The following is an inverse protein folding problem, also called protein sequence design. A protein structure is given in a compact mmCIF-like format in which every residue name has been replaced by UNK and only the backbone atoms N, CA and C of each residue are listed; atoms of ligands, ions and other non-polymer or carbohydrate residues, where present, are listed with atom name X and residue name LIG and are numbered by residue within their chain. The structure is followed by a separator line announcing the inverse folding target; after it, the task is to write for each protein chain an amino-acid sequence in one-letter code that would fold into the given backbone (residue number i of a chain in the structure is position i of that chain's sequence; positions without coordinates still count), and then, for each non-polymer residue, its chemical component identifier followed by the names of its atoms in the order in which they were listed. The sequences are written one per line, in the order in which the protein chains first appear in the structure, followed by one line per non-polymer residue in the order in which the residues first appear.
data_IF_744669879433
#
_entry.id   IF_744669879433
#
_cell.length_a   1.000
_cell.length_b   1.000
_cell.length_c   1.000
_cell.angle_alpha   90.00
_cell.angle_beta   90.00
_cell.angle_gamma   90.00
#
_symmetry.space_group_name_H-M   'P 1'
#
loop_
_entity.id
_entity.type
_entity.pdbx_description
1 polymer ?
#
# COMPACT_ATOMS: atom_id res chain seq x y z
N UNK A 1 -3.61 21.59 3.92
CA UNK A 1 -4.12 20.38 3.42
C UNK A 1 -5.40 20.27 2.86
N UNK A 2 -5.43 19.92 2.02
CA UNK A 2 -7.31 19.83 1.65
C UNK A 2 -7.86 18.09 2.06
N UNK A 3 -9.04 18.48 2.54
CA UNK A 3 -9.83 17.30 2.57
C UNK A 3 -9.82 16.64 1.48
N UNK A 4 -10.15 15.14 1.55
CA UNK A 4 -10.21 14.15 0.06
C UNK A 4 -11.97 14.65 0.40
N UNK A 5 -12.16 14.83 -0.82
CA UNK A 5 -14.11 14.95 -1.39
C UNK A 5 -14.65 13.74 -1.09
N UNK A 6 -15.57 13.76 -0.14
CA UNK A 6 -16.57 13.13 0.32
C UNK A 6 -17.32 11.77 -0.81
N UNK A 7 -17.53 12.68 -1.95
CA UNK A 7 -18.27 12.17 -3.15
C UNK A 7 -17.23 10.96 -4.29
N UNK A 8 -16.47 10.88 -3.54
CA UNK A 8 -15.31 9.75 -3.74
C UNK A 8 -15.02 8.61 -3.31
N UNK A 9 -15.56 8.39 -2.38
CA UNK A 9 -16.13 7.40 -1.41
C UNK A 9 -17.63 7.02 -1.86
N UNK A 10 -17.67 5.47 -1.65
CA UNK A 10 -19.27 5.12 -1.57
C UNK A 10 -20.34 6.23 -0.99
N UNK A 11 -21.44 6.06 -1.73
CA UNK A 11 -22.20 7.11 -1.00
C UNK A 11 -22.88 6.21 0.48
N UNK A 12 -22.96 4.60 0.58
CA UNK A 12 -22.84 4.09 1.71
C UNK A 12 -21.81 2.78 2.02
N UNK A 13 -20.98 3.01 2.86
CA UNK A 13 -19.93 2.26 3.39
C UNK A 13 -20.11 0.77 4.31
N UNK A 14 -21.30 0.77 4.34
CA UNK A 14 -21.61 -0.25 5.52
C UNK A 14 -21.79 -1.45 4.42
N UNK A 15 -20.97 -2.65 4.69
CA UNK A 15 -20.95 -3.67 4.15
C UNK A 15 -20.04 -3.98 3.23
N UNK A 16 -19.62 -2.35 2.40
CA UNK A 16 -18.84 -2.20 1.41
C UNK A 16 -17.54 -2.76 1.54
N UNK A 17 -17.43 -3.79 0.59
CA UNK A 17 -15.83 -4.55 0.65
C UNK A 17 -14.50 -3.89 -0.02
N UNK A 18 -13.77 -3.82 0.97
CA UNK A 18 -12.63 -2.11 1.17
C UNK A 18 -10.95 -3.43 0.76
N UNK A 19 -10.73 -3.21 0.12
CA UNK A 19 -9.11 -3.39 0.10
C UNK A 19 -8.20 -2.23 0.15
N UNK A 20 -7.32 -2.56 1.37
CA UNK A 20 -6.20 -2.00 1.08
C UNK A 20 -5.09 -2.69 0.92
N UNK A 21 -4.22 -2.63 -0.45
CA UNK A 21 -2.93 -2.38 -0.82
C UNK A 21 -1.82 -1.83 0.36
N UNK A 22 -0.95 -2.15 0.81
CA UNK A 22 0.18 -2.03 1.51
C UNK A 22 -0.96 -0.51 2.60
N UNK A 23 -1.49 -0.78 3.49
CA UNK A 23 -2.43 0.08 3.85
C UNK A 23 -1.66 0.41 5.44
N UNK A 24 -0.57 0.19 5.81
CA UNK A 24 0.45 1.09 6.67
C UNK A 24 0.05 0.35 7.80
N UNK A 25 -0.56 -0.89 8.43
CA UNK A 25 -0.35 -1.87 9.73
C UNK A 25 -1.14 -1.03 10.86
N UNK A 26 -2.13 -1.05 10.22
CA UNK A 26 -3.41 -0.63 11.28
C UNK A 26 -4.00 0.90 11.22
N UNK A 27 -3.51 1.69 10.17
CA UNK A 27 -3.56 3.03 10.15
C UNK A 27 -4.50 3.65 9.14
N UNK A 28 -4.91 2.73 8.23
CA UNK A 28 -6.20 3.34 7.40
C UNK A 28 -7.10 2.54 7.72
N UNK A 29 -7.20 1.01 7.84
CA UNK A 29 -8.24 0.48 7.64
C UNK A 29 -9.29 0.53 8.72
N UNK A 30 -8.87 0.81 10.10
CA UNK A 30 -9.53 1.19 11.12
C UNK A 30 -10.79 2.36 10.92
N UNK A 31 -10.66 3.25 10.11
CA UNK A 31 -11.08 4.58 9.67
C UNK A 31 -12.79 3.48 8.71
N UNK A 32 -12.29 2.77 7.91
CA UNK A 32 -12.49 2.09 7.11
C UNK A 32 -14.15 1.28 7.96
N UNK A 33 -12.86 -0.05 8.91
CA UNK A 33 -13.98 -0.32 9.59
C UNK A 33 -14.93 0.29 10.62
N UNK A 34 -14.94 1.47 11.12
CA UNK A 34 -15.94 2.33 11.73
C UNK A 34 -16.56 2.86 11.07
N UNK A 35 -16.97 3.17 9.56
CA UNK A 35 -17.79 3.26 8.37
C UNK A 35 -18.20 1.91 8.10
N UNK A 36 -17.85 0.58 9.06
CA UNK A 36 -18.94 -0.64 8.51
C UNK A 36 -18.67 -1.18 7.28
N UNK A 37 -17.20 -1.28 6.99
CA UNK A 37 -17.22 -1.50 5.83
C UNK A 37 -16.36 -3.43 5.87
N UNK A 38 -16.34 -3.98 5.13
CA UNK A 38 -15.55 -5.15 5.21
C UNK A 38 -14.25 -5.07 4.80
N UNK A 39 -13.13 -5.26 5.87
CA UNK A 39 -11.68 -4.32 5.27
C UNK A 39 -11.25 -5.86 5.63
N UNK A 40 -10.29 -5.93 3.94
CA UNK A 40 -8.89 -6.84 3.88
C UNK A 40 -7.68 -5.66 3.93
N UNK A 41 -6.85 -5.85 3.93
CA UNK A 41 -5.44 -5.52 3.94
C UNK A 41 -4.63 -6.35 3.14
N UNK A 42 -3.88 -5.99 1.98
CA UNK A 42 -2.65 -6.92 1.55
C UNK A 42 -1.26 -6.03 2.06
N UNK A 43 -0.19 -6.86 2.48
CA UNK A 43 0.70 -6.00 2.61
C UNK A 43 2.07 -7.28 2.38
N UNK A 44 3.09 -6.52 1.97
CA UNK A 44 4.82 -8.21 1.94
C UNK A 44 5.07 -8.62 2.83
N UNK A 45 5.12 -7.00 4.12
CA UNK A 45 5.79 -7.42 5.55
C UNK A 45 4.82 -7.93 6.55
N UNK A 46 5.31 -8.99 6.87
CA UNK A 46 4.94 -9.70 8.12
C UNK A 46 4.98 -8.74 9.03
N UNK A 47 5.77 -7.45 9.75
CA UNK A 47 5.58 -6.62 10.63
C UNK A 47 4.07 -5.52 10.13
N UNK A 48 4.03 -5.47 8.96
CA UNK A 48 2.48 -4.75 8.71
C UNK A 48 1.63 -5.82 9.30
N UNK A 49 1.58 -7.19 9.02
CA UNK A 49 0.50 -7.57 9.34
C UNK A 49 0.22 -8.21 10.79
N UNK A 50 1.42 -8.17 11.23
CA UNK A 50 1.07 -8.18 12.51
C UNK A 50 0.56 -7.19 13.41
N UNK A 51 1.32 -6.05 13.14
CA UNK A 51 0.80 -4.45 13.22
C UNK A 51 -1.06 -4.31 12.94
N UNK A 52 -1.49 -4.63 11.46
CA UNK A 52 -2.51 -4.67 11.43
C UNK A 52 -3.81 -5.39 12.63
N UNK A 53 -3.37 -6.77 12.56
CA UNK A 53 -3.79 -7.76 13.61
C UNK A 53 -4.07 -6.81 14.98
N UNK A 54 -2.30 -6.53 15.27
CA UNK A 54 -2.61 -6.21 16.95
C UNK A 54 -3.93 -4.40 17.12
N UNK A 55 -3.89 -3.85 15.62
CA UNK A 55 -4.50 -2.57 15.82
C UNK A 55 -6.39 -3.21 15.79
N UNK A 56 -6.78 -3.97 14.83
CA UNK A 56 -7.86 -4.95 14.70
C UNK A 56 -8.17 -5.65 15.92
N UNK A 57 -7.65 -5.98 16.78
CA UNK A 57 -7.85 -6.71 18.44
C UNK A 57 -7.64 -5.97 19.38
N UNK A 58 -6.90 -4.39 19.54
CA UNK A 58 -7.02 -3.31 20.19
C UNK A 58 -8.63 -2.67 19.81
N UNK A 59 -8.87 -2.07 19.49
CA UNK A 59 -9.95 -1.49 18.86
C UNK A 59 -11.40 -2.20 18.75
N UNK A 60 -11.08 -3.61 18.12
CA UNK A 60 -12.48 -4.50 18.04
C UNK A 60 -13.42 -4.57 16.79
N UNK A 61 -12.20 -4.72 15.89
CA UNK A 61 -13.19 -4.58 14.41
C UNK A 61 -12.48 -6.12 14.03
N UNK A 62 -13.00 -6.41 12.60
CA UNK A 62 -12.68 -7.40 11.88
C UNK A 62 -11.71 -7.16 10.91
N UNK A 63 -10.58 -7.79 10.43
CA UNK A 63 -9.96 -7.22 8.99
C UNK A 63 -9.57 -8.72 8.83
N UNK A 64 -9.55 -8.61 7.45
CA UNK A 64 -8.66 -10.17 6.11
C UNK A 64 -7.16 -9.42 6.23
N UNK A 65 -6.71 -10.45 6.73
CA UNK A 65 -5.13 -9.84 6.31
C UNK A 65 -4.41 -10.85 5.25
N UNK A 66 -3.83 -10.38 4.62
CA UNK A 66 -3.03 -11.26 3.56
C UNK A 66 -1.79 -10.96 3.32
N UNK A 67 -1.13 -11.69 3.49
CA UNK A 67 0.46 -11.41 3.22
C UNK A 67 0.71 -11.61 1.44
N UNK A 68 1.04 -10.83 0.81
CA UNK A 68 1.32 -11.18 -0.44
C UNK A 68 2.39 -9.58 -1.19
N UNK A 69 2.69 -10.09 -2.14
CA UNK A 69 3.37 -9.48 -3.15
C UNK A 69 2.76 -8.82 -3.76
N UNK A 70 2.76 -7.23 -3.79
CA UNK A 70 1.05 -6.41 -4.82
C UNK A 70 1.95 -6.54 -6.39
N UNK A 71 2.98 -6.63 -6.54
CA UNK A 71 3.84 -6.92 -8.14
C UNK A 71 3.51 -8.12 -8.75
N UNK A 72 2.87 -8.71 -7.86
CA UNK A 72 2.19 -10.04 -8.18
C UNK A 72 0.61 -10.33 -8.46
N UNK A 73 0.35 -11.17 -9.32
CA UNK A 73 -0.97 -11.81 -9.13
C UNK A 73 -1.69 -11.84 -8.23
N UNK A 74 -3.01 -11.06 -7.98
CA UNK A 74 -3.51 -10.68 -6.91
C UNK A 74 -4.18 -12.09 -6.23
N UNK A 75 -4.38 -12.50 -5.20
CA UNK A 75 -4.94 -13.76 -4.84
C UNK A 75 -6.57 -13.56 -4.31
N UNK A 76 -7.18 -12.89 -5.36
CA UNK A 76 -8.55 -12.46 -4.94
C UNK A 76 -9.34 -12.68 -6.87
N UNK A 77 -10.62 -12.84 -6.24
CA UNK A 77 -11.65 -13.27 -7.19
C UNK A 77 -12.21 -11.72 -8.38
N UNK A 78 -11.94 -11.72 -9.06
CA UNK A 78 -12.53 -10.71 -10.00
C UNK A 78 -13.53 -9.81 -9.96
N UNK A 79 -14.29 -8.67 -9.56
CA UNK A 79 -14.97 -7.72 -8.63
C UNK A 79 -14.89 -8.23 -7.43
N UNK A 80 -13.83 -8.44 -6.61
CA UNK A 80 -14.23 -8.75 -5.22
C UNK A 80 -14.23 -7.68 -4.03
N UNK A 81 -13.54 -6.75 -4.74
CA UNK A 81 -13.94 -5.11 -4.23
C UNK A 81 -14.53 -4.17 -4.35
N UNK A 82 -15.38 -3.25 -3.15
CA UNK A 82 -16.29 -2.15 -4.12
C UNK A 82 -15.34 -0.78 -3.98
N UNK A 83 -14.51 -0.78 -3.27
CA UNK A 83 -13.50 -0.04 -3.13
C UNK A 83 -11.80 -0.21 -3.40
N UNK A 84 -11.03 0.03 -3.73
CA UNK A 84 -9.41 -0.25 -3.37
C UNK A 84 -8.96 1.06 -2.33
N UNK A 85 -8.51 1.06 -1.74
CA UNK A 85 -7.97 2.73 -1.12
C UNK A 85 -6.64 2.21 -1.27
N UNK A 86 -5.39 2.88 -2.28
CA UNK A 86 -4.17 2.07 -2.48
C UNK A 86 -3.57 3.50 -2.12
N UNK A 87 -3.14 3.89 -1.00
CA UNK A 87 -2.18 5.20 -1.01
C UNK A 87 -0.76 5.26 -1.42
N UNK A 88 -0.04 5.67 -0.80
CA UNK A 88 1.45 6.27 -1.21
C UNK A 88 2.46 5.28 -1.28
N UNK A 89 2.22 4.20 -1.05
CA UNK A 89 2.91 2.77 -1.58
C UNK A 89 3.47 2.42 -2.75
N UNK A 90 2.61 2.53 -3.80
CA UNK A 90 3.24 2.81 -5.47
C UNK A 90 4.68 3.27 -5.29
N UNK A 91 5.45 4.07 -4.27
CA UNK A 91 6.42 4.38 -4.81
C UNK A 91 7.54 3.13 -4.25
N UNK A 92 7.04 2.71 -3.77
CA UNK A 92 8.07 0.91 -3.51
C UNK A 92 8.14 0.22 -4.41
N UNK A 93 7.35 0.37 -5.59
CA UNK A 93 6.68 -0.92 -6.82
C UNK A 93 7.82 -0.09 -7.94
N UNK A 94 8.81 -0.73 -8.46
CA UNK A 94 9.15 -0.42 -9.75
C UNK A 94 8.76 -0.28 -10.99
N UNK A 95 7.69 -1.53 -11.17
CA UNK A 95 6.76 -0.92 -12.47
C UNK A 95 5.07 -1.39 -11.60
N UNK A 96 4.27 0.04 -11.78
CA UNK A 96 2.91 -0.11 -11.67
C UNK A 96 1.94 0.02 -12.00
N UNK A 97 2.33 -0.36 -13.92
CA UNK A 97 1.46 -1.04 -14.59
C UNK A 97 0.65 -2.05 -14.28
N UNK A 98 1.28 -3.10 -13.78
CA UNK A 98 0.62 -4.58 -13.16
C UNK A 98 0.16 -4.35 -12.32
N UNK A 99 0.14 -3.82 -11.48
CA UNK A 99 -0.32 -3.34 -10.21
C UNK A 99 -1.81 -2.71 -10.35
N UNK A 100 -2.27 -1.60 -11.38
CA UNK A 100 -3.08 -1.51 -11.80
C UNK A 100 -3.94 -2.55 -12.51
N UNK A 101 -3.39 -2.80 -13.43
CA UNK A 101 -4.23 -4.33 -13.84
C UNK A 101 -4.88 -4.76 -13.07
N UNK A 102 -4.47 -5.48 -12.44
CA UNK A 102 -4.61 -6.25 -11.13
C UNK A 102 -5.74 -5.49 -10.25
N UNK A 103 -5.11 -4.39 -9.78
CA UNK A 103 -6.60 -3.40 -8.94
C UNK A 103 -7.75 -3.12 -9.99
N UNK A 104 -7.88 -3.30 -11.39
CA UNK A 104 -8.88 -3.03 -12.46
C UNK A 104 -9.47 -4.44 -11.95
N UNK A 105 -9.25 -5.95 -12.25
CA UNK A 105 -9.68 -6.89 -12.40
C UNK A 105 -10.31 -7.21 -10.84
N UNK A 106 -9.55 -6.94 -10.04
CA UNK A 106 -10.95 -7.31 -8.62
C UNK A 106 -11.07 -6.19 -8.34
N UNK A 107 -11.47 -5.34 -8.89
CA UNK A 107 -12.47 -3.83 -8.59
C UNK A 107 -13.86 -4.69 -9.25
N UNK A 108 -14.85 -4.45 -8.13
CA UNK A 108 -15.72 -4.78 -8.99
C UNK A 108 -16.61 -3.51 -10.05
N UNK A 109 -17.70 -4.56 -10.96
CA UNK A 109 -18.17 -3.20 -11.97
C UNK A 109 -18.63 -1.75 -11.28
N UNK A 110 -18.42 -0.50 -11.23
CA UNK A 110 -18.58 0.66 -10.62
C UNK A 110 -18.09 0.75 -9.55
N UNK A 111 -17.40 0.25 -9.17
CA UNK A 111 -16.56 0.24 -7.69
C UNK A 111 -15.53 1.69 -8.08
N UNK A 112 -14.61 1.92 -6.99
CA UNK A 112 -13.69 3.04 -6.89
C UNK A 112 -12.13 2.46 -6.74
N UNK A 113 -11.13 3.23 -7.57
CA UNK A 113 -9.81 3.13 -6.83
C UNK A 113 -9.15 4.29 -6.38
N UNK A 114 -8.97 4.19 -5.03
CA UNK A 114 -8.53 5.83 -4.54
C UNK A 114 -7.29 5.69 -4.58
N UNK A 115 -6.16 6.39 -5.24
CA UNK A 115 -5.12 6.40 -5.18
C UNK A 115 -4.12 7.69 -4.43
N UNK A 116 -3.34 7.08 -3.81
CA UNK A 116 -2.41 8.43 -3.37
C UNK A 116 -1.01 8.40 -4.15
N UNK A 117 -0.87 9.30 -4.81
CA UNK A 117 0.66 9.10 -5.26
C UNK A 117 1.64 10.15 -4.95
N UNK A 118 2.98 10.16 -4.83
CA UNK A 118 3.89 10.57 -4.82
C UNK A 118 3.90 11.88 -6.22
N UNK A 119 4.30 13.42 -5.64
CA UNK A 119 4.94 14.10 -6.64
C UNK A 119 5.58 13.77 -7.80
N UNK A 120 6.86 12.89 -7.37
CA UNK A 120 7.71 12.18 -8.23
C UNK A 120 9.25 12.73 -7.42
N UNK A 121 8.82 13.84 -7.10
CA UNK A 121 10.51 14.72 -6.74
C UNK A 121 10.24 14.73 -5.40
N UNK A 122 11.21 13.37 -4.79
CA UNK A 122 11.94 13.19 -3.02
C UNK A 122 13.41 13.91 -3.41
N UNK A 123 13.76 13.90 -2.24
CA UNK A 123 15.51 13.82 -2.21
C UNK A 123 15.59 13.21 -0.57
N UNK A 124 16.90 12.71 -0.91
CA UNK A 124 17.39 12.56 0.07
C UNK A 124 18.76 13.39 0.85
N UNK A 125 18.51 13.42 2.12
CA UNK A 125 19.30 14.50 2.51
C UNK A 125 20.06 14.11 4.07
N UNK A 126 21.65 14.21 3.87
CA UNK A 126 22.47 13.73 5.00
C UNK A 126 22.06 14.68 6.11
N UNK A 127 22.86 14.42 7.36
CA UNK A 127 22.84 15.24 8.85
C UNK A 127 22.96 16.32 8.72
N UNK A 128 23.35 17.20 7.70
CA UNK A 128 23.61 18.47 6.89
C UNK A 128 22.52 19.07 6.35
N UNK A 129 21.63 18.81 6.41
CA UNK A 129 20.48 18.60 5.28
C UNK A 129 20.43 19.17 3.88
N UNK A 130 21.67 18.50 3.27
CA UNK A 130 22.14 18.84 2.30
C UNK A 130 21.60 17.48 0.97
N UNK A 131 21.23 18.17 -0.12
CA UNK A 131 20.48 17.07 -1.82
C UNK A 131 21.75 16.07 -1.90
N UNK A 132 21.26 14.92 -1.26
CA UNK A 132 22.65 14.14 -1.73
C UNK A 132 22.12 12.67 -2.57
N UNK A 133 20.83 13.09 -2.51
CA UNK A 133 20.45 12.13 -3.87
C UNK A 133 18.61 12.56 -4.63
N UNK A 134 18.53 12.54 -5.98
CA UNK A 134 17.09 12.35 -5.94
C UNK A 134 16.51 10.87 -6.10
N UNK A 135 15.16 10.97 -5.70
CA UNK A 135 14.80 9.96 -6.14
C UNK A 135 13.24 9.72 -6.90
N UNK A 136 13.09 8.43 -7.63
CA UNK A 136 13.58 7.18 -7.00
C UNK A 136 14.75 7.41 -7.23
N UNK A 137 15.43 6.49 -6.72
CA UNK A 137 16.45 5.16 -7.42
C UNK A 137 16.54 4.14 -7.12
N UNK A 138 16.88 3.59 -7.98
CA UNK A 138 16.42 1.80 -8.14
C UNK A 138 18.10 0.96 -7.41
N UNK A 139 18.57 0.83 -6.35
CA UNK A 139 20.18 -0.10 -5.74
C UNK A 139 19.77 -1.13 -6.58
N UNK A 140 18.61 -1.71 -6.74
CA UNK A 140 19.17 -3.09 -7.66
C UNK A 140 19.55 -2.49 -9.34
N UNK A 141 19.58 -1.25 -9.89
CA UNK A 141 20.43 -1.00 -10.90
C UNK A 141 21.19 0.42 -10.77
N UNK A 142 22.00 0.40 -9.74
CA UNK A 142 23.38 1.09 -8.83
C UNK A 142 23.72 0.41 -7.70
N UNK A 143 24.86 -0.64 -8.14
CA UNK A 143 25.11 -1.16 -6.87
C UNK A 143 25.91 -1.03 -6.08
N UNK A 144 26.78 0.63 -6.64
CA UNK A 144 26.57 1.95 -5.36
C UNK A 144 26.17 1.97 -4.45
N UNK A 145 24.91 1.43 -4.44
CA UNK A 145 23.62 1.77 -3.43
C UNK A 145 23.39 0.94 -2.33
N UNK A 146 23.92 -0.02 -2.93
CA UNK A 146 23.51 -1.30 -1.51
C UNK A 146 24.95 -1.49 -0.84
N UNK A 147 25.10 -1.08 0.54
CA UNK A 147 25.45 -1.77 1.26
C UNK A 147 26.48 -2.53 1.12
N UNK A 148 28.07 -2.70 1.59
CA UNK A 148 28.77 -3.56 0.65
C UNK A 148 28.01 -5.16 1.85
N UNK A 149 27.64 -5.02 3.27
CA UNK A 149 27.64 -6.34 3.89
C UNK A 149 26.45 -6.72 3.42
N UNK A 150 25.43 -5.96 2.66
CA UNK A 150 23.95 -6.42 2.30
C UNK A 150 24.62 -6.81 1.00
N UNK A 151 25.44 -6.45 -0.28
CA UNK A 151 26.06 -7.17 -1.66
C UNK A 151 26.27 -8.37 -1.45
N UNK A 152 26.00 -9.68 -0.54
CA UNK A 152 26.51 -11.12 -0.48
C UNK A 152 28.18 -11.38 -1.14
N UNK A 153 28.21 -10.33 -1.51
CA UNK A 153 30.10 -10.76 -1.47
C UNK A 153 30.89 -10.94 -0.68
N UNK A 154 31.57 -12.68 -0.41
CA UNK A 154 32.32 -12.96 0.45
C UNK A 154 33.10 -11.77 0.53
N UNK A 155 33.52 -11.08 1.84
CA UNK A 155 34.71 -10.42 2.13
C UNK A 155 35.99 -11.51 2.15
N UNK A 156 36.76 -11.45 1.15
CA UNK A 156 38.47 -12.18 1.44
C UNK A 156 39.20 -11.53 2.18
#
# INVERSE_FOLDING_TARGET
MRAVPRDWFLPDMRGARVLGPSSGGGQQMPLFAAMGAVCTVLDYSERQIASERMVAEREGYEIRCVRADMTRPLLFEDGEFDLIFHLVSNCYAEDVLPIWRECFCVLAPGGRLLVGLDNGFNYVVDDEERVVRGLPFNPLRDPSLIPEDELGIPTF
#
